data_IF_373838271954
#
_entry.id   IF_373838271954
#
_cell.length_a   1.000
_cell.length_b   1.000
_cell.length_c   1.000
_cell.angle_alpha   90.00
_cell.angle_beta   90.00
_cell.angle_gamma   90.00
#
_symmetry.space_group_name_H-M   'P 1'
#
loop_
_entity.id
_entity.type
_entity.pdbx_description
1 polymer ?
#
# COMPACT_ATOMS: atom_id res chain seq x y z
N UNK A 1 -2.50 -12.78 -0.68
CA UNK A 1 -3.04 -10.74 -0.63
C UNK A 1 -2.95 -10.53 -2.76
N UNK A 2 -3.99 -10.08 -2.93
CA UNK A 2 -4.04 -9.67 -4.43
C UNK A 2 -4.02 -8.41 -4.34
N UNK A 3 -2.63 -7.83 -5.60
CA UNK A 3 -2.78 -6.35 -5.79
C UNK A 3 -4.63 -5.89 -6.36
N UNK A 4 -4.75 -4.85 -6.29
CA UNK A 4 -6.47 -4.74 -7.07
C UNK A 4 -6.28 -4.64 -8.25
N UNK A 5 -7.10 -4.93 -8.87
CA UNK A 5 -7.50 -5.21 -10.62
C UNK A 5 -6.74 -4.32 -11.42
N UNK A 6 -6.79 -3.07 -10.58
CA UNK A 6 -6.60 -1.49 -10.82
C UNK A 6 -5.15 -1.49 -10.91
N UNK A 7 -4.60 -1.64 -10.38
CA UNK A 7 -2.75 -1.95 -10.08
C UNK A 7 -2.66 -2.64 -11.15
N UNK A 8 -2.96 -3.91 -11.32
CA UNK A 8 -2.39 -4.93 -11.98
C UNK A 8 -2.61 -4.47 -13.83
N UNK A 9 -3.96 -3.86 -13.84
CA UNK A 9 -3.86 -3.00 -15.46
C UNK A 9 -2.88 -2.26 -15.42
N UNK A 10 -2.29 -1.35 -14.75
CA UNK A 10 -1.46 -0.47 -14.88
C UNK A 10 0.06 -1.04 -15.39
N UNK A 11 0.08 -2.10 -14.18
CA UNK A 11 1.56 -3.31 -14.63
C UNK A 11 1.46 -3.88 -15.85
N UNK A 12 0.18 -4.10 -16.34
CA UNK A 12 0.35 -4.94 -17.57
C UNK A 12 0.09 -4.10 -18.82
N UNK A 13 -0.05 -2.59 -18.71
CA UNK A 13 0.28 -2.16 -19.52
C UNK A 13 1.42 -1.39 -19.79
N UNK A 14 2.30 -1.39 -18.85
CA UNK A 14 3.83 -1.26 -18.68
C UNK A 14 4.10 0.21 -18.02
N UNK A 15 2.78 0.43 -17.54
CA UNK A 15 2.69 1.97 -17.01
C UNK A 15 3.16 1.96 -15.17
N UNK A 16 3.73 0.97 -15.20
CA UNK A 16 4.52 0.55 -13.85
C UNK A 16 4.91 -0.48 -13.91
N UNK A 17 6.10 -0.52 -12.96
CA UNK A 17 7.26 -1.67 -12.96
C UNK A 17 6.66 -2.75 -11.76
N UNK A 18 7.49 -3.92 -12.20
CA UNK A 18 6.91 -4.94 -10.99
C UNK A 18 7.52 -4.24 -9.34
N UNK A 19 8.20 -3.68 -9.36
CA UNK A 19 8.83 -2.81 -7.63
C UNK A 19 7.91 -2.03 -7.53
N UNK A 20 6.68 -1.33 -8.18
CA UNK A 20 5.74 -0.30 -7.71
C UNK A 20 4.54 -1.52 -7.40
N UNK A 21 4.38 -2.53 -8.00
CA UNK A 21 3.55 -3.27 -7.34
C UNK A 21 3.49 -3.96 -6.23
N UNK A 22 4.86 -4.54 -6.00
CA UNK A 22 5.62 -4.64 -4.51
C UNK A 22 5.30 -3.43 -3.39
N UNK A 23 6.01 -2.74 -3.45
CA UNK A 23 5.74 -1.33 -2.58
C UNK A 23 4.16 -1.33 -2.29
N UNK A 24 3.25 -0.68 -3.32
CA UNK A 24 1.95 -0.78 -3.56
C UNK A 24 1.29 -2.26 -2.29
N UNK A 25 1.25 -3.69 -2.48
CA UNK A 25 0.92 -4.02 -2.23
C UNK A 25 1.36 -4.35 -0.55
N UNK A 26 2.52 -4.25 -0.05
CA UNK A 26 3.41 -3.64 1.11
C UNK A 26 2.55 -3.04 1.53
N UNK A 27 2.01 -1.91 1.31
CA UNK A 27 1.63 -0.88 2.06
C UNK A 27 0.12 -1.36 1.93
N UNK A 28 -0.49 -1.43 1.43
CA UNK A 28 -2.17 -2.15 1.64
C UNK A 28 -1.87 -3.02 2.58
N UNK A 29 -1.01 -3.91 2.69
CA UNK A 29 -1.00 -5.01 3.76
C UNK A 29 -0.73 -4.32 4.90
N UNK A 30 0.08 -3.29 5.30
CA UNK A 30 0.47 -2.27 6.43
C UNK A 30 -1.12 -1.54 6.45
N UNK A 31 -2.08 -1.05 5.89
CA UNK A 31 -2.92 -0.43 6.01
C UNK A 31 -4.13 -1.44 6.53
N UNK A 32 -4.25 -2.50 6.00
CA UNK A 32 -5.11 -3.45 5.98
C UNK A 32 -4.93 -3.89 7.99
N UNK A 33 -3.81 -4.47 7.96
CA UNK A 33 -3.54 -4.84 9.51
C UNK A 33 -3.30 -3.86 10.41
N UNK A 34 -2.83 -2.71 10.26
CA UNK A 34 -2.54 -1.59 11.29
C UNK A 34 -3.38 -0.37 11.43
N UNK A 35 -3.95 -0.07 9.80
CA UNK A 35 -5.22 0.67 10.39
C UNK A 35 -6.75 -0.01 10.13
N UNK A 36 -7.02 -0.69 9.12
CA UNK A 36 -7.95 -1.32 9.72
C UNK A 36 -8.73 -2.67 10.56
N UNK A 37 -7.48 -3.22 10.92
CA UNK A 37 -7.39 -4.37 11.95
C UNK A 37 -7.92 -5.75 11.13
N UNK A 38 -7.25 -6.19 9.55
CA UNK A 38 -7.25 -7.50 9.40
C UNK A 38 -5.96 -7.90 10.27
N UNK A 39 -6.57 -9.01 9.79
CA UNK A 39 -5.27 -10.30 10.32
C UNK A 39 -4.39 -10.61 9.75
N UNK A 40 -2.92 -10.14 10.16
CA UNK A 40 -1.89 -10.78 9.51
C UNK A 40 -1.81 -11.78 9.41
N UNK A 41 -1.97 -11.92 7.86
CA UNK A 41 -1.33 -13.20 6.88
C UNK A 41 -0.17 -14.02 7.11
N UNK A 42 0.92 -13.27 7.37
CA UNK A 42 1.97 -14.00 7.79
C UNK A 42 2.36 -14.80 9.44
N UNK A 43 1.34 -13.64 10.56
CA UNK A 43 0.90 -14.39 11.51
C UNK A 43 0.91 -15.27 12.34
N UNK A 44 0.27 -15.95 11.21
CA UNK A 44 -0.59 -17.27 11.56
C UNK A 44 0.75 -18.81 10.76
N UNK A 45 1.83 -18.14 9.94
CA UNK A 45 2.37 -19.38 9.10
C UNK A 45 3.73 -19.49 10.52
N UNK A 46 3.97 -18.95 11.30
CA UNK A 46 5.00 -19.55 12.52
C UNK A 46 3.34 -20.44 13.05
N UNK A 47 3.56 -22.07 12.58
CA UNK A 47 3.30 -22.95 13.27
C UNK A 47 3.30 -23.21 14.85
N UNK A 48 3.55 -22.28 15.68
CA UNK A 48 2.91 -22.06 17.11
C UNK A 48 1.64 -20.96 17.29
N UNK A 49 1.11 -21.24 18.58
CA UNK A 49 -0.08 -20.45 18.67
C UNK A 49 -0.01 -18.71 18.59
N UNK A 50 -1.19 -18.90 17.41
CA UNK A 50 -1.06 -17.30 17.33
C UNK A 50 -1.32 -16.66 18.82
N UNK A 51 0.18 -16.10 18.99
CA UNK A 51 0.87 -15.57 20.08
C UNK A 51 -0.19 -14.15 20.08
N UNK A 52 -0.93 -14.00 21.29
CA UNK A 52 -1.76 -12.63 21.14
C UNK A 52 -0.64 -11.29 20.87
N UNK A 53 0.61 -11.17 21.49
CA UNK A 53 1.78 -10.92 21.24
C UNK A 53 2.48 -10.27 20.10
N UNK A 54 2.62 -11.11 19.38
CA UNK A 54 2.77 -10.89 18.29
C UNK A 54 1.75 -10.28 17.32
N UNK A 55 0.78 -10.79 17.26
CA UNK A 55 0.27 -9.97 16.58
C UNK A 55 -0.61 -8.87 16.73
N UNK A 56 -0.38 -8.37 18.42
CA UNK A 56 -0.27 -6.65 18.46
C UNK A 56 0.99 -6.37 18.02
N UNK A 57 2.22 -7.04 18.18
CA UNK A 57 3.31 -6.06 17.58
C UNK A 57 3.57 -6.08 16.16
N UNK A 58 2.89 -7.30 15.17
CA UNK A 58 2.88 -7.03 13.67
C UNK A 58 2.27 -5.76 13.20
N UNK A 59 0.84 -5.37 13.90
CA UNK A 59 -0.14 -4.63 13.87
C UNK A 59 0.47 -3.37 14.13
N UNK A 60 0.86 -3.34 15.46
CA UNK A 60 1.90 -2.18 15.88
C UNK A 60 3.14 -1.45 14.74
N UNK A 61 3.91 -2.65 14.36
CA UNK A 61 4.72 -2.20 13.39
C UNK A 61 3.97 -1.67 12.12
N UNK A 62 2.72 -2.01 11.25
CA UNK A 62 2.19 -1.82 10.40
C UNK A 62 1.99 -0.54 10.51
N UNK A 63 0.77 -0.20 11.93
CA UNK A 63 0.85 0.87 11.77
C UNK A 63 2.05 2.36 11.47
N UNK A 64 2.67 2.22 12.24
CA UNK A 64 4.11 2.86 12.30
C UNK A 64 4.98 2.95 10.93
N UNK A 65 4.46 1.84 10.30
CA UNK A 65 4.75 2.08 8.55
C UNK A 65 3.91 2.68 7.69
N UNK A 66 2.26 2.69 8.31
CA UNK A 66 1.45 3.56 7.21
C UNK A 66 1.33 5.10 8.00
N UNK A 67 1.90 5.59 9.33
CA UNK A 67 2.55 6.56 10.06
C UNK A 67 3.24 7.10 9.22
N UNK A 68 4.52 6.19 8.82
CA UNK A 68 5.48 6.99 8.17
C UNK A 68 5.31 7.67 6.61
N UNK A 69 4.29 6.59 6.27
CA UNK A 69 4.22 7.02 4.75
C UNK A 69 3.01 8.25 4.77
N UNK A 70 2.20 8.38 5.35
CA UNK A 70 1.11 9.32 5.72
C UNK A 70 2.19 10.79 6.11
N UNK A 71 2.99 10.72 7.25
CA UNK A 71 3.98 11.62 7.48
C UNK A 71 4.90 12.49 6.21
N UNK A 72 4.84 11.14 5.18
CA UNK A 72 6.08 12.02 4.63
C UNK A 72 5.25 12.40 2.65
N UNK A 73 4.42 11.84 2.82
CA UNK A 73 3.87 11.83 1.30
C UNK A 73 2.50 12.84 1.82
N UNK A 74 2.15 12.79 2.67
CA UNK A 74 0.86 13.17 2.96
C UNK A 74 -0.75 12.79 2.99
N UNK A 75 -1.70 13.36 3.91
CA UNK A 75 -2.73 13.24 3.39
C UNK A 75 -3.24 13.04 1.99
N UNK A 76 -3.06 13.79 1.06
CA UNK A 76 -4.22 13.74 -0.22
C UNK A 76 -3.26 12.50 -0.72
N UNK A 77 -2.04 12.20 -0.91
CA UNK A 77 -1.55 11.07 -1.26
C UNK A 77 -2.33 9.53 -0.53
N UNK A 78 -2.35 9.73 0.33
CA UNK A 78 -3.26 8.54 1.66
C UNK A 78 -4.37 8.49 0.62
N UNK A 79 -5.42 9.38 0.70
CA UNK A 79 -6.84 9.23 -0.28
C UNK A 79 -6.03 8.69 -1.78
N UNK A 80 -5.31 8.90 -2.37
CA UNK A 80 -5.05 8.10 -3.76
C UNK A 80 -4.86 6.88 -3.67
N UNK A 81 -3.70 6.43 -2.92
CA UNK A 81 -3.55 5.16 -2.32
C UNK A 81 -4.84 4.69 -1.81
N UNK A 82 -5.63 4.70 -0.80
CA UNK A 82 -7.04 4.18 -0.12
C UNK A 82 -7.70 3.93 -1.55
N UNK A 83 -7.72 5.05 -1.97
CA UNK A 83 -9.02 5.03 -3.46
C UNK A 83 -8.46 3.82 -4.62
N UNK A 84 -7.18 3.08 -5.11
CA UNK A 84 -6.59 2.57 -5.45
C UNK A 84 -6.36 0.92 -5.10
N UNK A 85 -5.71 1.50 -4.22
CA UNK A 85 -5.17 -0.52 -3.51
C UNK A 85 -6.21 -1.25 -2.59
N UNK A 86 -7.24 -0.24 -1.67
CA UNK A 86 -8.11 -0.40 -0.92
C UNK A 86 -9.56 -0.63 -1.52
N UNK A 87 -9.93 0.18 -2.43
CA UNK A 87 -11.02 0.60 -2.79
C UNK A 87 -11.05 -0.48 -4.17
N UNK A 88 -9.90 -0.44 -4.69
CA UNK A 88 -10.03 -1.19 -6.24
C UNK A 88 -10.39 -0.04 -6.63
N UNK A 89 -10.04 0.83 -7.06
CA UNK A 89 -11.19 1.77 -8.32
C UNK A 89 -10.13 2.06 -8.92
N UNK A 90 -10.32 1.86 -10.33
CA UNK A 90 -9.42 2.45 -11.70
C UNK A 90 -9.12 3.76 -11.79
N UNK A 91 -8.29 3.87 -12.82
CA UNK A 91 -8.18 5.66 -12.99
C UNK A 91 -9.14 6.35 -13.67
N UNK A 92 -9.83 5.67 -14.49
CA UNK A 92 -10.81 6.13 -14.58
C UNK A 92 -12.33 6.09 -13.45
N UNK A 93 -12.45 5.42 -12.60
CA UNK A 93 -13.67 5.67 -11.49
C UNK A 93 -12.79 6.84 -10.73
N UNK A 94 -11.76 6.90 -10.20
CA UNK A 94 -10.55 7.75 -9.25
C UNK A 94 -11.18 9.21 -10.38
N UNK A 95 -11.00 9.52 -11.52
CA UNK A 95 -11.22 10.33 -11.71
C UNK A 95 -13.05 10.95 -11.45
N UNK A 96 -13.73 9.93 -12.18
CA UNK A 96 -15.24 10.12 -11.75
C UNK A 96 -15.50 11.06 -10.02
N UNK A 97 -14.95 9.77 -9.18
CA UNK A 97 -14.78 10.54 -7.81
C UNK A 97 -14.43 11.95 -7.41
N UNK A 98 -12.80 11.82 -7.79
CA UNK A 98 -12.21 13.06 -7.06
C UNK A 98 -12.65 14.41 -8.29
N UNK A 99 -13.30 13.96 -9.49
CA UNK A 99 -13.83 15.82 -9.78
C UNK A 99 -12.16 16.10 -10.46
N UNK A 100 -11.24 15.28 -11.08
CA UNK A 100 -10.16 15.92 -11.11
C UNK A 100 -9.71 15.09 -12.80
N UNK A 101 -8.97 15.88 -13.61
CA UNK A 101 -8.42 15.30 -14.95
C UNK A 101 -7.70 14.11 -14.70
N UNK A 102 -8.22 12.88 -15.79
CA UNK A 102 -7.13 11.57 -15.95
C UNK A 102 -6.12 11.56 -15.71
N UNK A 103 -5.26 12.34 -16.14
CA UNK A 103 -4.22 13.05 -16.55
C UNK A 103 -3.27 12.78 -15.55
N UNK A 104 -3.66 14.04 -14.56
CA UNK A 104 -3.33 14.60 -13.59
C UNK A 104 -3.88 13.09 -12.08
N UNK A 105 -4.82 12.39 -12.12
CA UNK A 105 -4.42 11.20 -11.25
C UNK A 105 -3.35 10.36 -12.15
N UNK A 106 -3.17 10.17 -13.04
CA UNK A 106 -2.59 8.83 -13.74
C UNK A 106 -1.06 9.57 -13.07
N UNK A 107 -0.94 10.76 -13.60
CA UNK A 107 0.93 10.83 -13.15
C UNK A 107 1.03 11.06 -11.43
N UNK A 108 0.16 11.56 -10.49
CA UNK A 108 0.29 11.57 -9.00
C UNK A 108 0.41 9.68 -9.04
N UNK A 109 -0.40 8.58 -9.29
CA UNK A 109 -0.46 7.62 -8.68
C UNK A 109 1.12 7.38 -9.14
N UNK A 110 1.60 7.31 -10.71
CA UNK A 110 2.95 6.96 -11.16
C UNK A 110 3.94 7.95 -10.16
N UNK A 111 3.86 8.68 -9.68
CA UNK A 111 5.09 9.59 -9.02
C UNK A 111 4.82 8.80 -7.30
N UNK A 112 3.84 8.87 -6.77
CA UNK A 112 3.68 8.40 -5.54
C UNK A 112 4.35 6.80 -5.41
N UNK A 113 3.84 5.98 -6.53
CA UNK A 113 4.33 4.70 -6.52
C UNK A 113 5.82 4.64 -6.73
N UNK A 114 6.69 5.60 -7.35
CA UNK A 114 8.22 5.51 -7.30
C UNK A 114 8.68 5.88 -5.42
N UNK A 115 7.74 7.07 -4.76
CA UNK A 115 7.71 7.61 -3.86
C UNK A 115 7.88 6.45 -2.75
N UNK A 116 7.02 5.89 -3.02
CA UNK A 116 6.30 4.54 -1.83
C UNK A 116 7.59 3.31 -2.24
N UNK A 117 8.14 3.38 -3.13
CA UNK A 117 9.36 2.50 -3.38
C UNK A 117 10.14 2.92 -2.35
N UNK A 118 10.77 4.06 -2.46
CA UNK A 118 11.72 4.81 -1.96
C UNK A 118 11.68 4.56 -0.30
N UNK A 119 10.32 4.94 0.17
CA UNK A 119 10.38 4.81 1.46
C UNK A 119 9.93 3.32 1.97
N UNK A 120 9.65 2.79 1.53
CA UNK A 120 9.53 1.21 1.76
C UNK A 120 11.20 0.41 1.64
N UNK A 121 11.95 0.80 0.76
CA UNK A 121 13.39 0.62 0.60
C UNK A 121 14.55 1.25 1.53
N UNK A 122 13.75 2.57 2.27
CA UNK A 122 14.76 3.01 3.23
C UNK A 122 14.28 2.48 4.76
N UNK A 123 13.03 2.16 4.89
CA UNK A 123 12.28 1.70 5.90
C UNK A 123 13.21 0.71 7.10
N UNK A 124 13.29 1.24 8.13
CA UNK A 124 14.17 0.03 9.28
C UNK A 124 13.42 -1.12 9.22
N UNK A 125 14.77 -1.68 9.30
CA UNK A 125 13.60 -3.51 9.42
C UNK A 125 13.57 -4.11 8.23
N UNK A 126 14.46 -3.52 7.34
CA UNK A 126 14.87 -4.18 5.84
C UNK A 126 15.89 -4.95 5.49
N UNK A 127 17.15 -4.57 7.12
CA UNK A 127 18.23 -5.24 6.90
C UNK A 127 18.03 -7.03 7.61
N UNK A 128 17.16 -7.50 6.69
CA UNK A 128 17.21 -8.79 6.37
C UNK A 128 16.84 -9.17 5.53
N UNK A 129 17.79 -9.51 3.85
CA UNK A 129 17.22 -10.34 3.13
C UNK A 129 18.28 -11.32 3.07
#
# INVERSE_FOLDING_TARGET
MRASGALYTLFRSGAILERHVAAAEMWARDYETGILGARDPEAGRSGGKSDIEYALLSRAAAVTRCRAVEYTLGKVSMRFMIAMMIDGLSVNQMEQQMKKDRKKIAGAIELLLEQLVELYDNLPGRAMR
#
